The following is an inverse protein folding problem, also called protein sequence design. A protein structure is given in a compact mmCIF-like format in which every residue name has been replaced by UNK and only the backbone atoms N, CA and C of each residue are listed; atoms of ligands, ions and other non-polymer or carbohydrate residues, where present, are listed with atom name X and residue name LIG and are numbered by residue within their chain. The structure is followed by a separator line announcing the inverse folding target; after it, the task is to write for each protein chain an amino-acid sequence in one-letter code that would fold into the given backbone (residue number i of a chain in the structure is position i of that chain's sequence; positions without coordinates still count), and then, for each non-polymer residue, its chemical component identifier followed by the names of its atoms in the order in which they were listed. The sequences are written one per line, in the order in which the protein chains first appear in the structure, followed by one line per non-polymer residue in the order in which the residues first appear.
data_IF_357856247237
#
_entry.id   IF_357856247237
#
_cell.length_a   1.000
_cell.length_b   1.000
_cell.length_c   1.000
_cell.angle_alpha   90.00
_cell.angle_beta   90.00
_cell.angle_gamma   90.00
#
_symmetry.space_group_name_H-M   'P 1'
#
loop_
_entity.id
_entity.type
_entity.pdbx_description
1 polymer ?
#
# COMPACT_ATOMS: atom_id res chain seq x y z
N UNK A 1 4.52 32.27 5.07
CA UNK A 1 5.84 31.64 4.67
C UNK A 1 6.91 32.59 4.30
N UNK A 2 8.41 32.24 4.56
CA UNK A 2 9.01 33.30 3.80
C UNK A 2 9.10 32.67 2.33
N UNK A 3 9.57 33.55 1.27
CA UNK A 3 9.36 33.46 -0.57
C UNK A 3 10.26 32.76 -0.78
N UNK A 4 11.78 32.34 -0.03
CA UNK A 4 12.97 31.59 0.13
C UNK A 4 12.60 30.56 0.17
N UNK A 5 12.12 30.29 1.30
CA UNK A 5 11.70 28.49 1.82
C UNK A 5 11.06 28.03 1.19
N UNK A 6 9.51 28.29 0.03
CA UNK A 6 8.59 28.14 -0.85
C UNK A 6 9.42 27.77 -1.96
N UNK A 7 10.25 28.54 -2.27
CA UNK A 7 11.42 28.43 -3.84
C UNK A 7 11.94 27.26 -3.41
N UNK A 8 12.59 26.83 -2.49
CA UNK A 8 13.31 25.71 -1.61
C UNK A 8 13.00 24.67 -1.30
N UNK A 9 11.37 24.39 -0.74
CA UNK A 9 10.69 23.26 -1.21
C UNK A 9 9.96 22.89 -2.33
N UNK A 10 9.70 23.75 -3.16
CA UNK A 10 9.18 23.73 -4.77
C UNK A 10 10.30 22.85 -5.15
N UNK A 11 11.67 23.40 -5.57
CA UNK A 11 12.72 22.36 -5.97
C UNK A 11 12.84 21.36 -4.97
N UNK A 12 12.95 21.10 -4.29
CA UNK A 12 12.85 19.69 -3.43
C UNK A 12 11.87 18.65 -4.06
N UNK A 13 10.62 19.26 -4.13
CA UNK A 13 9.62 18.43 -4.82
C UNK A 13 9.96 18.10 -6.16
N UNK A 14 10.06 18.94 -7.11
CA UNK A 14 10.39 18.60 -8.43
C UNK A 14 11.57 17.68 -8.29
N UNK A 15 12.86 17.47 -7.50
CA UNK A 15 13.97 16.86 -7.04
C UNK A 15 13.44 15.54 -7.00
N UNK A 16 12.39 15.48 -5.93
CA UNK A 16 11.96 14.67 -5.15
C UNK A 16 11.47 13.41 -6.14
N UNK A 17 10.04 14.07 -7.01
CA UNK A 17 9.64 13.03 -8.08
C UNK A 17 10.04 12.87 -9.11
N UNK A 18 11.61 13.58 -9.40
CA UNK A 18 12.33 12.94 -10.69
C UNK A 18 13.08 12.14 -10.23
N UNK A 19 13.57 10.78 -9.14
CA UNK A 19 14.21 10.44 -8.26
C UNK A 19 13.38 8.99 -8.96
N UNK A 20 14.37 8.01 -9.40
CA UNK A 20 13.80 6.74 -10.12
C UNK A 20 13.10 5.87 -8.79
N UNK A 21 13.47 6.02 -8.20
CA UNK A 21 11.99 5.16 -7.12
C UNK A 21 10.86 5.62 -7.13
N UNK A 22 10.95 7.04 -7.11
CA UNK A 22 9.47 7.70 -7.00
C UNK A 22 8.56 7.41 -7.98
N UNK A 23 9.63 7.85 -9.33
CA UNK A 23 8.81 7.28 -10.69
C UNK A 23 8.31 5.75 -11.03
N UNK A 24 9.16 4.62 -10.07
CA UNK A 24 8.70 3.22 -10.45
C UNK A 24 7.70 2.97 -9.24
N UNK A 25 7.76 3.99 -8.16
CA UNK A 25 6.20 3.57 -7.34
C UNK A 25 4.90 4.14 -7.96
N UNK A 26 5.05 5.21 -8.75
CA UNK A 26 3.74 5.58 -9.77
C UNK A 26 3.45 4.38 -10.85
N UNK A 27 4.87 3.99 -11.33
CA UNK A 27 4.56 2.73 -12.23
C UNK A 27 3.69 1.75 -11.68
N UNK A 28 4.33 1.36 -10.34
CA UNK A 28 3.61 0.12 -9.78
C UNK A 28 2.11 0.74 -9.09
N UNK A 29 1.89 1.66 -8.54
CA UNK A 29 0.73 2.03 -8.21
C UNK A 29 -0.19 2.23 -9.29
N UNK A 30 -0.38 2.23 -10.09
CA UNK A 30 -1.26 2.14 -11.44
C UNK A 30 -1.27 0.59 -12.03
N UNK A 31 -0.04 -0.09 -11.96
CA UNK A 31 -0.57 -1.63 -12.10
C UNK A 31 -0.53 -2.42 -11.45
N UNK A 32 -0.79 -1.91 -10.07
CA UNK A 32 -1.88 -2.70 -8.86
C UNK A 32 -3.14 -2.23 -8.72
N UNK A 33 -3.48 -0.83 -9.54
CA UNK A 33 -4.96 -0.82 -9.39
C UNK A 33 -5.63 -1.11 -10.69
N UNK A 34 -4.72 -1.32 -11.73
CA UNK A 34 -5.20 -2.02 -13.21
C UNK A 34 -5.27 -3.39 -12.89
N UNK A 35 -4.29 -4.26 -12.52
CA UNK A 35 -4.31 -5.42 -12.45
C UNK A 35 -5.82 -6.26 -11.98
N UNK A 36 -6.54 -6.66 -13.62
CA UNK A 36 -7.92 -7.71 -12.53
C UNK A 36 -7.65 -8.88 -11.86
N UNK A 37 -6.57 -9.65 -11.49
CA UNK A 37 -6.50 -10.47 -10.81
C UNK A 37 -6.27 -9.76 -9.32
N UNK A 38 -5.44 -8.97 -9.30
CA UNK A 38 -5.15 -7.98 -7.82
C UNK A 38 -6.39 -7.69 -7.29
N UNK A 39 -7.67 -7.03 -8.25
CA UNK A 39 -8.53 -6.59 -7.73
C UNK A 39 -9.79 -7.45 -7.50
N UNK A 40 -9.63 -8.34 -8.17
CA UNK A 40 -10.28 -9.95 -8.01
C UNK A 40 -10.10 -10.38 -6.54
N UNK A 41 -9.13 -10.41 -6.36
CA UNK A 41 -8.03 -11.00 -5.08
C UNK A 41 -8.69 -10.17 -3.86
N UNK A 42 -8.79 -8.63 -4.16
CA UNK A 42 -9.10 -7.68 -2.87
C UNK A 42 -10.76 -7.87 -2.76
N UNK A 43 -11.34 -8.22 -3.59
CA UNK A 43 -12.50 -8.66 -3.81
C UNK A 43 -13.18 -9.98 -3.20
N UNK A 44 -12.68 -10.83 -3.53
CA UNK A 44 -12.23 -11.88 -2.71
C UNK A 44 -11.97 -11.77 -1.02
N UNK A 45 -10.97 -11.01 -0.72
CA UNK A 45 -10.87 -10.97 0.80
C UNK A 45 -11.85 -10.26 1.56
N UNK A 46 -11.86 -9.42 0.92
CA UNK A 46 -13.62 -8.68 1.48
C UNK A 46 -14.85 -9.02 1.69
N UNK A 47 -14.90 -10.26 0.74
CA UNK A 47 -16.17 -11.04 0.53
C UNK A 47 -15.77 -12.22 2.14
N UNK A 48 -14.77 -12.52 2.13
CA UNK A 48 -14.03 -13.48 3.02
C UNK A 48 -14.06 -13.31 4.08
N UNK A 49 -13.95 -12.09 4.37
CA UNK A 49 -14.09 -10.88 5.64
C UNK A 49 -15.33 -10.51 6.17
N UNK A 50 -16.36 -10.52 5.70
CA UNK A 50 -17.36 -10.45 5.68
C UNK A 50 -17.95 -11.77 6.20
N UNK A 51 -17.99 -12.83 5.37
CA UNK A 51 -18.09 -14.32 5.38
C UNK A 51 -17.71 -14.23 7.38
N UNK A 52 -16.51 -14.34 7.45
CA UNK A 52 -15.73 -14.88 8.89
C UNK A 52 -16.58 -13.64 10.26
N UNK A 53 -17.02 -12.82 9.93
CA UNK A 53 -17.05 -11.87 10.34
C UNK A 53 -18.77 -12.36 11.18
N UNK A 54 -19.65 -12.69 9.55
CA UNK A 54 -21.12 -13.38 10.18
C UNK A 54 -21.10 -14.86 10.61
N UNK A 55 -20.00 -15.59 9.84
CA UNK A 55 -19.84 -16.89 11.01
C UNK A 55 -19.30 -16.75 12.37
N UNK A 56 -19.02 -15.66 13.20
CA UNK A 56 -19.06 -15.86 14.31
C UNK A 56 -19.64 -16.91 15.69
N UNK A 57 -21.10 -16.96 15.78
CA UNK A 57 -21.90 -17.54 16.30
C UNK A 57 -22.12 -19.24 15.76
N UNK A 58 -21.10 -19.61 14.87
CA UNK A 58 -20.53 -21.25 14.66
C UNK A 58 -19.16 -21.28 14.74
N UNK A 59 -18.45 -21.40 15.50
CA UNK A 59 -17.38 -22.25 15.93
C UNK A 59 -16.62 -23.22 14.40
N UNK A 60 -17.09 -23.99 14.44
CA UNK A 60 -16.71 -24.76 13.30
C UNK A 60 -16.77 -23.98 11.50
N UNK A 61 -17.67 -23.18 11.57
CA UNK A 61 -17.71 -22.91 9.95
C UNK A 61 -16.80 -21.23 10.72
N UNK A 62 -17.15 -21.12 11.56
CA UNK A 62 -15.59 -19.96 11.80
C UNK A 62 -14.30 -19.99 11.86
N UNK A 63 -13.86 -20.86 11.81
CA UNK A 63 -12.58 -21.99 11.65
C UNK A 63 -12.10 -22.00 10.54
N UNK A 64 -13.65 -22.40 9.42
CA UNK A 64 -12.98 -22.25 8.08
C UNK A 64 -12.84 -20.99 7.03
N UNK A 65 -14.07 -20.35 7.45
CA UNK A 65 -13.89 -19.02 6.98
C UNK A 65 -12.88 -18.43 7.39
N UNK A 66 -12.19 -18.30 8.90
CA UNK A 66 -10.82 -17.80 9.09
C UNK A 66 -9.58 -18.23 8.16
N UNK A 67 -9.45 -19.99 7.78
CA UNK A 67 -8.38 -20.35 7.11
C UNK A 67 -8.31 -19.64 5.56
N UNK A 68 -9.69 -19.67 5.20
CA UNK A 68 -10.22 -18.92 3.92
C UNK A 68 -9.93 -18.12 3.67
N UNK A 69 -9.99 -16.74 4.34
CA UNK A 69 -9.80 -15.46 4.72
C UNK A 69 -7.98 -15.36 4.85
N UNK A 70 -7.33 -15.88 5.79
CA UNK A 70 -5.96 -16.24 6.17
C UNK A 70 -4.92 -16.58 4.60
N UNK A 71 -5.82 -17.94 3.77
CA UNK A 71 -5.01 -18.29 2.45
C UNK A 71 -5.22 -17.15 1.67
N UNK A 72 -6.16 -16.56 1.56
CA UNK A 72 -6.85 -14.87 0.25
C UNK A 72 -5.70 -13.85 0.46
N UNK A 73 -5.81 -13.56 1.81
CA UNK A 73 -4.63 -12.32 2.26
C UNK A 73 -2.74 -12.99 2.26
N UNK A 74 -2.73 -14.06 2.83
CA UNK A 74 -1.32 -14.98 2.22
C UNK A 74 -0.78 -14.56 0.81
N UNK A 75 -2.09 -15.32 -0.44
CA UNK A 75 -1.73 -14.52 -1.61
C UNK A 75 -1.44 -13.19 -2.37
N UNK A 76 -2.60 -12.44 -1.76
CA UNK A 76 -2.25 -11.22 -1.93
C UNK A 76 -0.55 -10.36 -1.79
N UNK A 77 -1.09 -10.47 0.36
CA UNK A 77 0.88 -10.02 0.48
C UNK A 77 1.96 -10.85 0.04
N UNK A 78 1.93 -11.77 -0.44
CA UNK A 78 3.00 -12.38 -1.52
C UNK A 78 2.89 -12.07 -2.88
N UNK A 79 1.91 -11.99 -3.30
CA UNK A 79 1.73 -11.17 -4.93
C UNK A 79 2.92 -10.50 -5.13
N UNK A 80 3.97 -10.85 -6.19
CA UNK A 80 5.13 -10.08 -6.75
C UNK A 80 4.98 -8.34 -6.80
N UNK A 81 3.60 -8.44 -7.34
CA UNK A 81 3.39 -6.73 -7.80
C UNK A 81 3.06 -5.95 -6.45
N UNK A 82 2.62 -6.34 -5.35
CA UNK A 82 1.72 -6.01 -4.48
C UNK A 82 2.89 -5.65 -3.27
N UNK A 83 3.94 -7.03 -3.27
CA UNK A 83 4.93 -6.83 -2.41
C UNK A 83 6.01 -5.80 -2.64
N UNK A 84 6.20 -5.75 -3.78
CA UNK A 84 7.23 -5.15 -4.90
C UNK A 84 6.78 -3.40 -4.46
N UNK A 85 5.14 -3.09 -4.56
CA UNK A 85 4.73 -1.71 -4.70
C UNK A 85 4.68 -1.15 -3.25
N UNK A 86 4.59 -2.32 -2.29
CA UNK A 86 4.75 -2.07 -0.99
C UNK A 86 6.18 -1.68 -0.31
N UNK A 87 6.93 -2.44 -0.65
CA UNK A 87 8.60 -1.76 -0.28
C UNK A 87 8.70 -0.55 -1.10
N UNK A 88 8.19 -0.27 -1.97
CA UNK A 88 9.01 1.27 -2.94
C UNK A 88 7.34 2.23 -1.96
N UNK A 89 6.43 2.21 -2.02
CA UNK A 89 5.63 2.46 -0.59
C UNK A 89 6.09 3.19 0.64
N UNK A 90 6.38 2.16 1.12
CA UNK A 90 7.02 2.43 2.39
C UNK A 90 8.27 3.41 2.69
N UNK A 91 9.54 2.97 1.78
CA UNK A 91 10.54 3.48 1.18
C UNK A 91 10.30 5.17 1.68
N UNK A 92 9.85 5.24 0.42
CA UNK A 92 9.12 6.61 0.06
C UNK A 92 8.36 7.45 1.24
N UNK A 93 7.23 6.38 1.91
CA UNK A 93 7.09 7.34 3.19
C UNK A 93 7.92 7.89 4.38
N UNK A 94 9.04 6.42 4.09
CA UNK A 94 10.00 7.18 5.16
C UNK A 94 11.06 8.38 5.10
N UNK A 95 11.26 8.30 3.73
CA UNK A 95 12.10 9.68 3.24
C UNK A 95 11.29 11.10 3.54
N UNK A 96 9.99 11.21 3.25
CA UNK A 96 9.14 12.09 3.59
C UNK A 96 8.50 12.36 4.91
N UNK A 97 8.72 11.28 5.57
CA UNK A 97 8.67 11.95 6.81
C UNK A 97 9.58 12.03 7.76
N UNK A 98 11.19 11.70 7.54
CA UNK A 98 12.24 12.53 7.80
C UNK A 98 12.66 13.22 7.52
N UNK A 99 12.02 13.94 6.04
CA UNK A 99 11.98 15.71 5.96
C UNK A 99 11.40 16.31 6.60
N UNK A 100 10.24 15.84 7.15
CA UNK A 100 9.06 15.97 7.84
C UNK A 100 9.76 16.71 9.32
N UNK A 101 10.48 15.98 9.88
CA UNK A 101 11.15 15.92 10.95
C UNK A 101 12.37 16.82 10.88
N UNK A 102 13.00 16.87 9.82
CA UNK A 102 13.97 17.92 9.68
C UNK A 102 13.34 19.10 9.58
N UNK A 103 12.44 19.54 9.14
CA UNK A 103 12.21 21.03 8.91
C UNK A 103 11.59 21.55 9.95
N UNK A 104 10.85 20.37 10.90
CA UNK A 104 10.63 21.00 12.02
C UNK A 104 11.69 21.25 13.70
N UNK A 105 13.15 20.45 13.33
CA UNK A 105 14.24 21.23 13.47
C UNK A 105 14.50 22.82 13.06
#
# INVERSE_FOLDING_TARGET
MDKSLKDDLDNYINCFLEQEEVKKYFILEKKVNEDQNIISLQDKIRKAQKALALSINNQEEHQKKLIEYQNLKKEFDENPLVCNYNILKKNIYLQLKNLQERIKE
#
